data_IF_608967738658
#
_entry.id   IF_608967738658
#
_cell.length_a   1.000
_cell.length_b   1.000
_cell.length_c   1.000
_cell.angle_alpha   90.00
_cell.angle_beta   90.00
_cell.angle_gamma   90.00
#
_symmetry.space_group_name_H-M   'P 1'
#
loop_
_entity.id
_entity.type
_entity.pdbx_description
1 polymer ?
#
# COMPACT_ATOMS: atom_id res chain seq x y z
N UNK A 1 34.21 67.24 11.31
CA UNK A 1 33.12 67.10 10.45
C UNK A 1 33.32 66.81 9.24
N UNK A 2 32.68 66.21 8.31
CA UNK A 2 32.50 65.42 7.30
C UNK A 2 33.78 64.37 6.72
N UNK A 3 33.23 63.32 7.09
CA UNK A 3 33.11 62.15 6.14
C UNK A 3 32.55 62.24 4.84
N UNK A 4 33.22 61.88 3.62
CA UNK A 4 32.54 61.48 3.06
C UNK A 4 33.57 61.38 1.35
N UNK A 5 34.15 60.23 0.96
CA UNK A 5 34.25 59.84 -0.39
C UNK A 5 35.17 58.59 -0.62
N UNK A 6 34.71 57.67 -1.45
CA UNK A 6 35.15 56.64 -2.70
C UNK A 6 35.40 55.10 -2.09
N UNK A 7 34.09 54.26 -1.30
CA UNK A 7 34.56 53.34 -1.79
C UNK A 7 33.99 52.86 -3.40
N UNK A 8 34.76 52.54 -4.22
CA UNK A 8 34.40 51.90 -5.36
C UNK A 8 33.96 50.28 -5.29
N UNK A 9 33.68 49.32 -6.32
CA UNK A 9 32.33 48.86 -6.36
C UNK A 9 31.83 47.57 -6.19
N UNK A 10 30.74 47.69 -5.89
CA UNK A 10 29.69 46.56 -6.21
C UNK A 10 30.29 45.15 -6.72
N UNK A 11 31.01 44.41 -5.44
CA UNK A 11 31.09 43.24 -5.16
C UNK A 11 29.27 42.28 -5.60
N UNK A 12 28.84 42.61 -6.33
CA UNK A 12 27.48 41.69 -7.14
C UNK A 12 28.09 40.82 -7.73
N UNK A 13 29.34 39.83 -7.71
CA UNK A 13 29.35 38.75 -8.80
C UNK A 13 28.83 37.74 -8.23
N UNK A 14 27.48 37.25 -8.83
CA UNK A 14 27.19 35.50 -9.16
C UNK A 14 27.21 34.94 -7.93
N UNK A 15 26.04 34.88 -6.91
CA UNK A 15 25.89 33.35 -6.72
C UNK A 15 24.45 32.63 -7.71
N UNK A 16 25.05 31.89 -8.84
CA UNK A 16 23.68 31.08 -9.54
C UNK A 16 22.55 31.08 -8.77
N UNK A 17 21.23 31.25 -8.92
CA UNK A 17 19.98 30.60 -9.47
C UNK A 17 19.49 29.24 -9.08
N UNK A 18 20.30 29.26 -7.62
CA UNK A 18 19.32 27.64 -7.07
C UNK A 18 18.31 28.31 -6.26
N UNK A 19 17.30 28.41 -7.07
CA UNK A 19 16.12 28.79 -6.45
C UNK A 19 15.37 27.82 -5.29
N UNK A 20 16.07 27.82 -4.26
CA UNK A 20 15.20 27.24 -3.04
C UNK A 20 13.82 27.24 -3.32
N UNK A 21 13.06 25.84 -3.54
CA UNK A 21 11.64 26.18 -3.77
C UNK A 21 11.19 26.55 -2.31
N UNK A 22 10.29 27.66 -2.33
CA UNK A 22 9.29 28.05 -1.03
C UNK A 22 8.45 26.94 -0.41
N UNK A 23 8.82 27.29 1.16
CA UNK A 23 7.96 25.90 1.41
C UNK A 23 6.58 25.81 0.99
N UNK A 24 5.89 26.91 0.37
CA UNK A 24 4.49 26.91 0.08
C UNK A 24 4.51 26.23 -1.66
N UNK A 25 5.33 25.67 -2.41
CA UNK A 25 5.81 25.11 -3.37
C UNK A 25 5.77 24.03 -3.05
N UNK A 26 6.48 23.56 -2.06
CA UNK A 26 6.73 21.80 -1.41
C UNK A 26 5.58 21.11 -1.05
N UNK A 27 5.06 22.06 -0.19
CA UNK A 27 3.49 21.69 0.21
C UNK A 27 2.66 21.47 -0.85
N UNK A 28 2.58 21.90 -1.54
CA UNK A 28 1.17 21.90 -2.76
C UNK A 28 1.80 20.90 -3.52
N UNK A 29 2.86 20.37 -3.47
CA UNK A 29 3.56 19.27 -4.62
C UNK A 29 2.99 18.05 -3.75
N UNK A 30 3.21 17.90 -2.48
CA UNK A 30 3.15 16.91 -1.34
C UNK A 30 1.01 16.65 -1.71
N UNK A 31 -0.12 17.30 -1.87
CA UNK A 31 -0.98 17.65 -1.41
C UNK A 31 -1.13 16.83 -3.02
N UNK A 32 -0.42 17.33 -3.87
CA UNK A 32 -0.09 16.84 -5.27
C UNK A 32 -0.45 15.16 -5.47
N UNK A 33 0.26 14.74 -5.08
CA UNK A 33 1.11 13.52 -4.69
C UNK A 33 -0.01 12.47 -4.11
N UNK A 34 -0.18 12.57 -3.16
CA UNK A 34 -1.66 12.26 -2.44
C UNK A 34 -2.68 11.65 -3.14
N UNK A 35 -3.64 12.72 -3.78
CA UNK A 35 -4.49 12.81 -4.66
C UNK A 35 -4.27 12.53 -5.88
N UNK A 36 -3.09 12.20 -6.49
CA UNK A 36 -2.95 11.44 -7.84
C UNK A 36 -2.84 10.46 -7.52
N UNK A 37 -2.01 9.41 -6.34
CA UNK A 37 -2.04 8.51 -5.84
C UNK A 37 -3.32 7.68 -5.72
N UNK A 38 -4.79 8.25 -4.88
CA UNK A 38 -6.06 7.65 -4.74
C UNK A 38 -6.59 7.41 -6.18
N UNK A 39 -5.96 8.52 -7.21
CA UNK A 39 -6.74 8.03 -8.43
C UNK A 39 -6.32 6.66 -9.19
N UNK A 40 -5.09 7.19 -9.08
CA UNK A 40 -4.02 6.13 -10.22
C UNK A 40 -4.71 4.38 -9.03
N UNK A 41 -4.72 4.23 -7.14
CA UNK A 41 -4.74 3.38 -6.92
C UNK A 41 -6.10 2.46 -7.38
N UNK A 42 -7.01 3.66 -7.49
CA UNK A 42 -8.10 2.83 -8.22
C UNK A 42 -8.49 2.67 -9.05
N UNK A 43 -7.73 3.35 -10.37
CA UNK A 43 -8.39 2.94 -11.61
C UNK A 43 -7.44 1.57 -11.53
N UNK A 44 -6.10 1.36 -11.27
CA UNK A 44 -5.58 0.51 -11.56
C UNK A 44 -6.12 -1.28 -10.96
N UNK A 45 -7.03 -0.96 -9.76
CA UNK A 45 -7.85 -1.60 -9.18
C UNK A 45 -8.71 -2.42 -9.98
N UNK A 46 -9.58 -1.46 -10.56
CA UNK A 46 -10.74 -1.81 -11.14
C UNK A 46 -10.32 -2.33 -12.36
N UNK A 47 -9.10 -1.95 -13.18
CA UNK A 47 -8.43 -2.41 -14.66
C UNK A 47 -8.63 -4.27 -14.52
N UNK A 48 -7.71 -4.36 -12.86
CA UNK A 48 -7.61 -5.54 -13.08
C UNK A 48 -8.70 -6.12 -12.54
N UNK A 49 -9.61 -5.73 -11.85
CA UNK A 49 -10.69 -6.43 -11.65
C UNK A 49 -11.51 -6.73 -12.95
N UNK A 50 -12.00 -6.11 -13.58
CA UNK A 50 -12.71 -6.25 -15.08
C UNK A 50 -11.88 -7.08 -15.46
N UNK A 51 -10.55 -6.97 -16.10
CA UNK A 51 -9.51 -8.42 -16.26
C UNK A 51 -9.57 -9.17 -16.31
N UNK A 52 -9.80 -9.59 -14.81
CA UNK A 52 -9.99 -10.93 -14.62
C UNK A 52 -11.19 -11.69 -14.04
N UNK A 53 -12.34 -10.90 -13.71
CA UNK A 53 -13.62 -11.11 -13.90
C UNK A 53 -14.32 -11.01 -15.40
N UNK A 54 -13.76 -10.87 -16.42
CA UNK A 54 -14.39 -11.06 -17.95
C UNK A 54 -14.15 -12.38 -18.30
N UNK A 55 -15.41 -13.25 -18.25
CA UNK A 55 -15.56 -14.80 -18.90
C UNK A 55 -14.61 -14.22 -20.63
N UNK A 56 -13.65 -15.82 -20.89
CA UNK A 56 -13.10 -15.75 -22.11
C UNK A 56 -12.55 -14.98 -22.81
N UNK A 57 -11.92 -13.52 -21.61
CA UNK A 57 -11.10 -13.39 -21.77
C UNK A 57 -9.54 -13.48 -22.37
N UNK A 58 -9.41 -14.83 -22.39
CA UNK A 58 -8.09 -15.56 -22.72
C UNK A 58 -7.12 -15.85 -21.63
N UNK A 59 -5.91 -16.45 -21.89
CA UNK A 59 -4.72 -16.47 -20.72
C UNK A 59 -4.25 -15.24 -19.76
N UNK A 60 -3.73 -15.29 -19.17
CA UNK A 60 -3.48 -14.55 -18.21
C UNK A 60 -2.49 -13.11 -18.62
N UNK A 61 -1.59 -13.71 -19.82
CA UNK A 61 -1.10 -12.53 -20.44
C UNK A 61 -1.97 -11.46 -21.21
N UNK A 62 -3.23 -12.15 -21.94
CA UNK A 62 -4.20 -10.88 -22.52
C UNK A 62 -4.29 -10.54 -21.22
N UNK A 63 -4.94 -11.03 -20.23
CA UNK A 63 -6.05 -10.18 -19.06
C UNK A 63 -4.75 -9.07 -18.78
N UNK A 64 -3.47 -9.56 -18.84
CA UNK A 64 -2.18 -8.14 -18.15
C UNK A 64 -2.37 -7.09 -19.14
N UNK A 65 -2.43 -7.30 -20.76
CA UNK A 65 -2.44 -6.48 -21.44
C UNK A 65 -3.82 -5.60 -21.24
N UNK A 66 -5.17 -5.75 -20.84
CA UNK A 66 -6.01 -5.19 -20.92
C UNK A 66 -6.52 -4.68 -19.73
N UNK A 67 -6.17 -5.29 -18.52
CA UNK A 67 -5.45 -4.65 -17.04
C UNK A 67 -4.34 -3.01 -17.61
N UNK A 68 -3.78 -3.42 -18.29
CA UNK A 68 -2.91 -2.27 -18.50
C UNK A 68 -3.63 -1.19 -18.93
N UNK A 69 -4.16 -1.64 -20.33
CA UNK A 69 -5.12 -0.57 -21.04
C UNK A 69 -5.81 0.14 -20.44
N UNK A 70 -6.59 -0.56 -19.32
CA UNK A 70 -7.96 -0.06 -18.40
C UNK A 70 -7.53 1.37 -17.90
N UNK A 71 -5.98 0.64 -16.82
CA UNK A 71 -5.64 1.11 -16.10
C UNK A 71 -5.19 2.13 -16.86
N UNK A 72 -4.39 2.71 -17.45
CA UNK A 72 -3.89 3.79 -18.26
C UNK A 72 -5.16 4.42 -18.33
N UNK A 73 -6.39 4.11 -19.20
CA UNK A 73 -7.18 4.75 -19.15
C UNK A 73 -8.59 5.27 -18.83
N UNK A 74 -9.00 4.29 -17.65
CA UNK A 74 -9.15 4.99 -16.56
C UNK A 74 -8.82 5.34 -15.74
N UNK A 75 -7.69 5.95 -15.52
CA UNK A 75 -6.75 7.03 -14.84
C UNK A 75 -6.79 8.33 -15.26
N UNK A 76 -6.49 8.35 -16.73
CA UNK A 76 -6.97 9.95 -18.05
C UNK A 76 -8.23 9.75 -17.37
N UNK A 77 -9.16 9.00 -18.13
CA UNK A 77 -11.07 9.48 -17.40
C UNK A 77 -11.00 10.03 -15.89
N UNK A 78 -10.54 9.11 -15.08
CA UNK A 78 -11.00 9.91 -13.89
C UNK A 78 -10.11 11.32 -13.52
N UNK A 79 -9.25 11.59 -13.76
CA UNK A 79 -8.43 12.42 -13.96
C UNK A 79 -9.07 13.54 -14.56
N UNK A 80 -9.59 13.86 -15.57
CA UNK A 80 -10.39 14.65 -16.78
C UNK A 80 -12.02 15.06 -15.94
N UNK A 81 -12.32 13.67 -15.17
CA UNK A 81 -13.83 13.99 -14.36
C UNK A 81 -13.59 14.65 -13.16
N UNK A 82 -12.41 14.55 -12.50
CA UNK A 82 -11.95 15.09 -11.51
C UNK A 82 -12.21 16.75 -11.71
N UNK A 83 -11.71 17.00 -12.86
CA UNK A 83 -11.16 18.32 -13.25
C UNK A 83 -12.56 19.02 -13.61
N UNK A 84 -13.37 18.32 -14.74
CA UNK A 84 -14.97 18.30 -15.13
C UNK A 84 -15.68 18.75 -13.53
N UNK A 85 -15.44 18.07 -12.82
CA UNK A 85 -16.80 18.39 -11.44
C UNK A 85 -16.69 19.57 -11.25
N UNK A 86 -15.46 20.33 -11.05
CA UNK A 86 -15.12 21.59 -10.38
C UNK A 86 -14.75 21.41 -8.66
N UNK A 87 -14.72 19.85 -8.47
CA UNK A 87 -14.39 19.89 -6.78
C UNK A 87 -12.84 19.95 -6.40
N UNK A 88 -12.10 20.87 -7.31
CA UNK A 88 -10.43 20.34 -7.77
C UNK A 88 -9.75 21.27 -9.20
N UNK A 89 -10.29 23.03 -8.72
CA UNK A 89 -9.77 23.73 -9.36
C UNK A 89 -8.28 23.90 -9.03
N UNK A 90 -7.64 23.27 -7.90
CA UNK A 90 -6.36 23.08 -7.73
C UNK A 90 -5.91 21.83 -7.97
N UNK A 91 -6.42 20.79 -8.57
CA UNK A 91 -6.18 19.60 -8.88
C UNK A 91 -5.59 19.49 -10.29
N UNK A 92 -6.25 20.33 -10.88
CA UNK A 92 -5.05 20.70 -12.46
C UNK A 92 -3.21 20.92 -12.44
N UNK A 93 -4.13 22.00 -11.50
CA UNK A 93 -2.36 23.15 -11.50
C UNK A 93 -1.11 21.82 -10.63
N UNK A 94 -1.72 20.81 -9.86
CA UNK A 94 -1.37 20.16 -8.79
C UNK A 94 -0.43 18.97 -9.60
N UNK A 95 -1.31 18.71 -10.34
CA UNK A 95 -0.92 17.23 -11.59
C UNK A 95 -0.09 17.75 -12.97
N UNK A 96 -0.40 18.97 -12.40
CA UNK A 96 0.50 19.55 -13.74
C UNK A 96 2.24 19.48 -14.46
N UNK A 97 2.91 18.14 -13.61
CA UNK A 97 4.03 17.49 -14.26
C UNK A 97 3.77 15.98 -13.96
N UNK A 98 3.06 15.50 -13.35
CA UNK A 98 2.63 13.97 -13.66
C UNK A 98 2.06 13.51 -15.00
N UNK A 99 2.76 12.54 -16.18
CA UNK A 99 2.51 12.23 -17.07
C UNK A 99 1.10 10.86 -16.40
N UNK A 100 0.10 11.41 -16.95
CA UNK A 100 -1.29 10.04 -16.28
C UNK A 100 -0.72 9.05 -16.53
N UNK A 101 -0.58 8.97 -17.90
CA UNK A 101 -0.55 7.33 -18.72
C UNK A 101 0.86 6.35 -18.05
N UNK A 102 2.03 7.21 -17.12
CA UNK A 102 2.89 7.01 -16.70
C UNK A 102 2.54 6.42 -15.23
N UNK A 103 1.38 7.07 -14.52
CA UNK A 103 0.73 7.01 -13.22
C UNK A 103 0.02 5.71 -13.15
N UNK A 104 -0.62 5.68 -14.14
CA UNK A 104 -1.73 3.99 -15.00
C UNK A 104 -0.94 2.99 -14.96
N UNK A 105 0.65 3.29 -15.67
CA UNK A 105 1.47 2.46 -15.72
C UNK A 105 1.84 1.92 -14.46
N UNK A 106 2.14 2.91 -13.35
CA UNK A 106 2.74 2.49 -12.10
C UNK A 106 1.51 1.61 -11.50
N UNK A 107 0.44 2.27 -11.41
CA UNK A 107 -0.78 1.54 -10.62
C UNK A 107 -1.25 0.14 -11.11
N UNK A 108 -0.84 0.14 -12.24
CA UNK A 108 -1.01 -1.26 -13.31
C UNK A 108 0.26 -2.48 -12.48
N UNK A 109 1.34 -1.97 -12.45
CA UNK A 109 1.95 -3.08 -11.56
C UNK A 109 2.33 -3.18 -10.30
N UNK A 110 1.42 -2.08 -10.07
CA UNK A 110 1.53 -2.14 -8.01
C UNK A 110 0.69 -3.22 -7.79
N UNK A 111 -0.62 -3.33 -8.80
CA UNK A 111 -1.71 -4.03 -8.42
C UNK A 111 -1.27 -5.41 -8.86
N UNK A 112 -0.36 -5.79 -10.01
CA UNK A 112 -0.46 -6.57 -10.95
C UNK A 112 0.88 -7.32 -9.59
N UNK A 113 1.87 -6.75 -9.35
CA UNK A 113 2.98 -7.41 -8.56
C UNK A 113 1.80 -7.82 -6.63
N UNK A 114 1.15 -7.09 -6.38
CA UNK A 114 0.39 -7.78 -5.28
C UNK A 114 -0.61 -9.10 -5.49
N UNK A 115 -1.00 -9.07 -6.93
CA UNK A 115 -1.53 -10.58 -7.29
C UNK A 115 -0.05 -11.34 -7.54
N UNK A 116 1.23 -10.91 -7.80
CA UNK A 116 2.09 -12.07 -8.27
C UNK A 116 2.36 -12.39 -7.07
N UNK A 117 2.28 -11.55 -5.59
CA UNK A 117 2.93 -11.95 -4.32
C UNK A 117 1.70 -12.79 -3.94
N UNK A 118 0.34 -12.25 -3.78
CA UNK A 118 -0.37 -13.11 -3.27
C UNK A 118 -0.72 -15.10 -3.86
N UNK A 119 0.09 -15.04 -4.99
CA UNK A 119 -0.19 -16.07 -6.28
C UNK A 119 0.93 -16.80 -5.41
N UNK A 120 2.70 -16.20 -5.23
CA UNK A 120 3.27 -17.04 -4.97
C UNK A 120 3.42 -17.39 -3.55
N UNK A 121 2.87 -16.35 -2.21
CA UNK A 121 2.77 -16.86 -1.05
C UNK A 121 1.99 -17.65 -0.79
N UNK A 122 0.72 -17.52 -1.08
CA UNK A 122 -0.33 -18.68 -1.65
C UNK A 122 0.13 -20.29 -1.55
N UNK A 123 0.99 -20.54 -2.95
CA UNK A 123 1.82 -21.57 -3.29
C UNK A 123 2.91 -22.34 -2.63
N UNK A 124 3.62 -20.98 -2.10
CA UNK A 124 4.40 -21.42 -0.48
C UNK A 124 4.01 -22.13 0.35
N UNK A 125 2.83 -22.25 0.51
CA UNK A 125 2.00 -22.92 1.52
C UNK A 125 1.21 -24.12 1.01
N UNK A 126 1.49 -24.58 -0.14
CA UNK A 126 0.71 -25.63 -0.81
C UNK A 126 -0.17 -25.46 -1.63
N UNK A 127 -0.96 -23.83 -1.83
CA UNK A 127 -2.02 -23.57 -2.31
C UNK A 127 -1.87 -23.25 -3.68
N UNK A 128 -2.61 -24.16 -4.86
CA UNK A 128 -2.47 -23.77 -6.14
C UNK A 128 -3.64 -23.13 -6.92
N UNK A 129 -3.76 -21.77 -6.85
CA UNK A 129 -5.67 -21.61 -7.40
C UNK A 129 -5.14 -21.33 -8.69
N UNK A 130 -4.09 -21.21 -9.56
CA UNK A 130 -3.74 -20.64 -10.81
C UNK A 130 -3.55 -19.37 -10.54
N UNK A 131 -3.22 -18.08 -11.86
CA UNK A 131 -3.27 -17.15 -11.86
C UNK A 131 -4.84 -16.14 -12.47
N UNK A 132 -5.41 -16.85 -12.81
CA UNK A 132 -6.94 -16.36 -13.17
C UNK A 132 -7.32 -16.63 -11.68
N UNK A 133 -7.52 -17.87 -11.04
CA UNK A 133 -8.33 -17.80 -9.49
C UNK A 133 -7.75 -16.66 -8.53
N UNK A 134 -6.53 -16.78 -8.36
CA UNK A 134 -5.59 -15.93 -7.17
C UNK A 134 -6.05 -14.58 -7.52
N UNK A 135 -6.05 -13.62 -8.91
CA UNK A 135 -6.56 -12.76 -9.50
C UNK A 135 -8.09 -12.52 -8.80
N UNK A 136 -8.83 -13.23 -8.99
CA UNK A 136 -10.24 -13.23 -8.42
C UNK A 136 -10.13 -13.07 -6.99
N UNK A 137 -9.62 -14.14 -6.28
CA UNK A 137 -9.35 -13.77 -4.82
C UNK A 137 -8.83 -12.57 -4.39
N UNK A 138 -7.53 -12.43 -4.53
CA UNK A 138 -6.73 -11.07 -4.32
C UNK A 138 -7.66 -9.72 -4.09
N UNK A 139 -8.23 -9.67 -5.85
CA UNK A 139 -9.09 -8.22 -5.90
C UNK A 139 -10.14 -8.32 -5.51
N UNK A 140 -11.06 -9.45 -4.94
CA UNK A 140 -12.18 -9.29 -4.53
C UNK A 140 -12.41 -8.72 -3.22
N UNK A 141 -10.95 -9.53 -2.22
CA UNK A 141 -11.13 -8.74 -0.96
C UNK A 141 -10.28 -7.61 -0.84
N UNK A 142 -9.25 -7.38 -2.31
CA UNK A 142 -8.72 -5.89 -1.50
C UNK A 142 -9.91 -4.86 -2.07
N UNK A 143 -10.59 -4.88 -2.98
CA UNK A 143 -12.10 -4.20 -2.81
C UNK A 143 -13.26 -3.80 -1.97
N UNK A 144 -12.88 -5.43 -1.09
CA UNK A 144 -14.32 -5.26 0.09
C UNK A 144 -13.14 -4.44 0.99
N UNK A 145 -12.00 -4.52 1.34
CA UNK A 145 -10.53 -4.04 2.10
C UNK A 145 -11.12 -2.79 1.91
N UNK A 146 -11.35 -2.10 0.73
CA UNK A 146 -11.08 -0.48 0.49
C UNK A 146 -13.00 0.08 1.02
N UNK A 147 -13.47 -0.62 0.25
CA UNK A 147 -15.01 -0.82 0.49
C UNK A 147 -15.26 -0.19 2.70
N UNK A 148 -14.68 -1.09 2.61
CA UNK A 148 -14.85 -1.67 4.30
C UNK A 148 -14.15 -0.29 5.38
N UNK A 149 -13.43 0.56 4.71
CA UNK A 149 -12.80 1.74 5.56
C UNK A 149 -11.72 0.76 6.69
N UNK A 150 -11.69 -0.25 7.14
CA UNK A 150 -11.17 -0.76 8.15
C UNK A 150 -9.70 -0.54 7.95
N UNK A 151 -8.91 -0.14 8.70
CA UNK A 151 -7.24 0.09 8.60
C UNK A 151 -6.65 -1.50 8.08
N UNK A 152 -6.26 -1.35 6.83
CA UNK A 152 -5.31 -2.25 6.28
C UNK A 152 -6.03 -3.80 5.80
N UNK A 153 -7.65 -3.18 5.46
CA UNK A 153 -8.91 -4.41 5.32
C UNK A 153 -8.85 -5.71 6.14
N UNK A 154 -8.18 -5.09 7.63
CA UNK A 154 -8.47 -6.47 8.43
C UNK A 154 -9.55 -7.29 8.77
N UNK A 155 -9.65 -8.47 8.58
CA UNK A 155 -11.21 -8.74 8.92
C UNK A 155 -12.23 -9.03 7.41
N UNK A 156 -12.19 -7.31 6.65
CA UNK A 156 -13.33 -7.76 5.83
C UNK A 156 -12.45 -8.37 4.13
N UNK A 157 -11.56 -8.03 3.79
CA UNK A 157 -10.55 -8.30 3.07
C UNK A 157 -10.69 -9.97 3.11
N UNK A 158 -9.85 -10.40 4.47
CA UNK A 158 -9.85 -12.25 4.91
C UNK A 158 -10.81 -12.40 4.78
N UNK A 159 -12.26 -12.01 5.27
CA UNK A 159 -13.38 -12.95 4.93
C UNK A 159 -14.07 -13.31 3.47
N UNK A 160 -13.53 -12.38 2.84
CA UNK A 160 -13.65 -12.17 1.17
C UNK A 160 -12.23 -13.51 0.35
N UNK A 161 -11.14 -13.09 1.16
CA UNK A 161 -10.35 -14.21 0.62
C UNK A 161 -11.10 -15.87 1.08
N UNK A 162 -11.43 -15.98 2.32
CA UNK A 162 -11.18 -16.91 2.79
C UNK A 162 -12.78 -17.80 1.80
N UNK A 163 -13.50 -17.19 1.63
CA UNK A 163 -14.72 -17.23 0.62
C UNK A 163 -13.97 -17.76 -0.41
N UNK A 164 -13.08 -16.87 -1.03
CA UNK A 164 -12.59 -16.99 -2.54
C UNK A 164 -11.91 -18.76 -2.33
N UNK A 165 -10.93 -18.75 -1.67
CA UNK A 165 -10.36 -19.85 -1.05
C UNK A 165 -11.15 -21.09 -0.93
N UNK A 166 -12.32 -21.56 -0.54
CA UNK A 166 -13.14 -22.20 -0.22
C UNK A 166 -13.92 -22.49 -1.70
N UNK A 167 -14.52 -21.66 -2.12
CA UNK A 167 -15.20 -21.61 -4.07
C UNK A 167 -14.34 -22.14 -4.61
N UNK A 168 -12.77 -22.35 -4.72
CA UNK A 168 -11.63 -23.18 -5.15
C UNK A 168 -11.48 -24.28 -4.66
N UNK A 169 -12.15 -24.97 -3.41
CA UNK A 169 -11.76 -26.28 -2.79
C UNK A 169 -10.95 -26.17 -2.07
N UNK A 170 -10.22 -25.11 -1.67
CA UNK A 170 -9.28 -24.98 -0.56
C UNK A 170 -9.66 -25.05 0.53
N UNK A 171 -8.76 -25.76 1.67
CA UNK A 171 -9.25 -26.77 3.12
C UNK A 171 -9.01 -24.81 3.79
N UNK A 172 -9.24 -24.78 5.13
CA UNK A 172 -9.38 -23.76 5.91
C UNK A 172 -8.32 -23.56 6.54
N UNK A 173 -7.42 -24.63 6.58
CA UNK A 173 -6.10 -24.48 7.65
C UNK A 173 -5.14 -23.76 6.36
N UNK A 174 -5.41 -24.59 4.90
CA UNK A 174 -4.38 -24.04 4.21
C UNK A 174 -4.94 -22.24 3.69
N UNK A 175 -5.89 -22.44 3.66
CA UNK A 175 -6.27 -20.76 3.07
C UNK A 175 -6.16 -19.75 4.32
N UNK A 176 -6.21 -20.07 5.85
CA UNK A 176 -5.65 -19.66 6.47
C UNK A 176 -4.38 -18.87 6.66
N UNK A 177 -3.36 -20.47 6.33
CA UNK A 177 -1.72 -20.03 6.35
C UNK A 177 -1.13 -19.08 5.18
N UNK A 178 -2.40 -19.38 4.11
CA UNK A 178 -2.05 -18.38 2.94
C UNK A 178 -2.04 -17.08 3.29
N UNK A 179 -3.54 -16.71 3.64
CA UNK A 179 -3.59 -15.15 3.96
C UNK A 179 -2.23 -14.52 5.19
N UNK A 180 -2.32 -15.34 5.94
CA UNK A 180 -1.26 -15.51 6.54
C UNK A 180 0.10 -15.10 5.61
N UNK A 181 0.54 -15.76 5.20
CA UNK A 181 1.89 -15.70 4.94
C UNK A 181 1.89 -14.14 3.38
N UNK A 182 0.27 -14.32 3.22
CA UNK A 182 0.29 -12.87 1.94
C UNK A 182 0.53 -11.72 3.36
N UNK A 183 -0.20 -11.91 4.16
CA UNK A 183 0.24 -10.43 5.25
C UNK A 183 1.22 -10.41 5.84
N UNK A 184 2.03 -11.45 6.02
CA UNK A 184 3.30 -11.38 6.46
C UNK A 184 3.87 -10.91 5.30
N UNK A 185 4.19 -11.40 4.22
CA UNK A 185 4.83 -10.76 2.98
C UNK A 185 4.43 -9.84 2.83
N UNK A 186 3.06 -8.91 2.97
CA UNK A 186 2.61 -7.60 2.69
C UNK A 186 2.91 -6.36 3.34
N UNK A 187 2.78 -6.71 4.67
CA UNK A 187 2.96 -6.24 5.70
C UNK A 187 4.15 -6.00 6.56
N UNK A 188 5.08 -7.31 6.82
CA UNK A 188 5.42 -7.18 7.62
C UNK A 188 6.92 -7.12 7.32
N UNK A 189 7.47 -8.05 5.68
CA UNK A 189 8.79 -7.30 5.14
C UNK A 189 8.53 -5.89 5.06
N UNK A 190 7.86 -5.12 4.18
CA UNK A 190 7.75 -3.89 4.19
C UNK A 190 8.48 -2.98 5.53
N UNK A 191 7.72 -3.39 6.25
CA UNK A 191 8.18 -2.68 7.77
C UNK A 191 9.37 -3.46 8.16
N UNK A 192 9.78 -4.58 8.25
CA UNK A 192 10.91 -4.11 8.28
C UNK A 192 12.42 -3.74 7.68
N UNK A 193 11.89 -4.09 6.16
CA UNK A 193 12.97 -3.67 5.10
C UNK A 193 13.11 -1.39 5.30
N UNK A 194 11.87 -1.06 5.61
CA UNK A 194 11.60 0.30 6.32
C UNK A 194 12.76 0.61 7.63
N UNK A 195 12.06 -0.18 8.74
CA UNK A 195 12.59 0.15 10.05
C UNK A 195 14.29 0.16 9.45
N UNK A 196 15.25 -0.87 8.59
CA UNK A 196 16.32 -0.79 7.76
C UNK A 196 16.69 0.19 7.53
N UNK A 197 16.13 0.46 6.77
CA UNK A 197 16.66 1.98 5.71
C UNK A 197 16.59 3.13 6.81
N UNK A 198 15.46 3.45 7.54
CA UNK A 198 14.97 4.63 8.91
C UNK A 198 16.06 4.44 9.48
N UNK A 199 16.57 3.50 10.64
CA UNK A 199 18.08 2.78 10.81
C UNK A 199 19.50 3.52 10.27
N UNK A 200 19.74 3.12 9.19
CA UNK A 200 20.47 3.20 8.44
C UNK A 200 20.78 4.74 8.15
N UNK A 201 19.79 5.72 7.16
CA UNK A 201 19.83 6.61 6.95
C UNK A 201 19.72 7.53 8.02
N UNK A 202 19.33 7.35 9.44
CA UNK A 202 19.56 7.90 10.89
C UNK A 202 20.68 7.47 11.39
N UNK A 203 21.21 6.68 11.49
CA UNK A 203 23.04 6.55 11.88
C UNK A 203 23.37 7.89 11.86
N UNK A 204 23.41 8.24 10.65
CA UNK A 204 24.04 9.29 9.68
C UNK A 204 23.49 10.60 10.47
N UNK A 205 22.63 10.69 11.26
CA UNK A 205 21.88 11.91 11.78
C UNK A 205 22.14 12.62 13.11
N UNK A 206 21.65 13.40 13.72
CA UNK A 206 22.28 14.20 15.13
C UNK A 206 21.60 13.62 15.92
N UNK A 207 22.24 13.31 17.60
CA UNK A 207 22.31 12.96 18.45
C UNK A 207 21.10 13.11 19.21
N UNK A 208 20.19 14.39 19.33
CA UNK A 208 18.65 14.55 19.87
C UNK A 208 17.87 13.74 19.15
N UNK A 209 17.74 13.33 18.06
CA UNK A 209 16.66 12.91 17.33
C UNK A 209 16.63 11.62 17.55
N UNK A 210 17.95 10.73 17.70
CA UNK A 210 18.49 9.05 17.93
C UNK A 210 17.89 8.83 19.75
N UNK A 211 17.52 10.30 20.39
CA UNK A 211 17.03 9.87 22.05
C UNK A 211 15.59 9.53 21.84
N UNK A 212 14.53 10.35 20.89
CA UNK A 212 13.67 10.80 20.79
C UNK A 212 12.68 9.42 19.71
N UNK A 213 13.54 9.13 19.01
CA UNK A 213 13.15 7.55 17.99
C UNK A 213 13.15 6.10 19.47
N UNK A 214 14.23 6.56 19.84
CA UNK A 214 14.45 5.01 20.76
C UNK A 214 13.22 4.84 21.22
N UNK A 215 12.70 6.16 22.07
CA UNK A 215 11.55 6.10 23.19
C UNK A 215 10.06 5.56 22.16
N UNK A 216 9.98 6.56 21.02
CA UNK A 216 9.28 5.80 20.34
C UNK A 216 9.19 4.33 19.83
N UNK A 217 10.29 4.03 19.04
CA UNK A 217 10.67 2.49 19.04
C UNK A 217 10.15 1.68 20.23
N UNK A 218 10.89 2.07 21.19
CA UNK A 218 10.81 1.51 22.41
C UNK A 218 9.08 1.09 22.92
N UNK A 219 8.19 2.33 23.05
CA UNK A 219 7.10 2.33 23.00
C UNK A 219 6.12 1.39 22.35
N UNK A 220 6.33 1.19 20.88
CA UNK A 220 5.69 0.82 19.53
C UNK A 220 5.87 -0.67 20.44
N UNK A 221 7.09 -1.17 20.09
CA UNK A 221 7.44 -2.97 21.06
C UNK A 221 6.98 -3.21 22.06
N UNK A 222 7.35 -2.01 23.12
CA UNK A 222 6.58 -2.53 23.79
C UNK A 222 4.83 -2.79 24.13
N UNK A 223 3.94 -1.61 23.49
CA UNK A 223 2.81 -1.76 23.13
C UNK A 223 2.56 -3.27 22.19
N UNK A 224 2.85 -3.83 21.58
CA UNK A 224 3.19 -4.95 20.42
C UNK A 224 3.11 -5.86 21.55
N UNK A 225 4.22 -5.84 22.73
CA UNK A 225 4.86 -7.19 23.67
C UNK A 225 3.39 -7.39 24.35
N UNK A 226 2.75 -6.27 24.72
CA UNK A 226 1.74 -6.26 25.32
C UNK A 226 0.50 -6.80 25.07
N UNK A 227 0.33 -6.46 23.96
CA UNK A 227 -0.47 -6.79 22.91
C UNK A 227 -0.48 -8.70 23.04
N UNK A 228 0.46 -9.06 22.78
CA UNK A 228 0.90 -10.64 22.24
C UNK A 228 0.96 -11.37 23.69
N UNK A 229 0.73 -10.48 24.95
CA UNK A 229 1.09 -10.97 26.19
C UNK A 229 -0.12 -11.50 26.39
N UNK A 230 -1.12 -10.02 26.00
CA UNK A 230 -2.81 -10.14 26.03
C UNK A 230 -3.32 -11.37 25.62
N UNK A 231 -2.86 -11.22 24.27
CA UNK A 231 -3.72 -12.27 23.60
C UNK A 231 -3.29 -14.04 23.70
N UNK A 232 -1.99 -14.39 24.14
CA UNK A 232 -1.72 -15.48 24.64
C UNK A 232 -2.36 -16.12 25.46
N UNK A 233 -2.88 -14.78 27.00
CA UNK A 233 -3.40 -14.98 28.70
C UNK A 233 -4.58 -15.26 27.89
N UNK A 234 -5.04 -14.86 26.65
CA UNK A 234 -6.67 -15.39 26.73
C UNK A 234 -6.81 -16.17 26.03
N UNK A 235 -6.07 -17.22 25.36
CA UNK A 235 -6.31 -18.49 24.96
C UNK A 235 -6.45 -19.79 25.78
N UNK A 236 -6.15 -19.35 27.54
CA UNK A 236 -6.58 -20.47 28.14
C UNK A 236 -8.21 -20.60 29.00
N UNK A 237 -9.33 -20.87 28.26
CA UNK A 237 -10.43 -21.60 28.86
C UNK A 237 -10.76 -22.34 28.37
N UNK A 238 -10.37 -23.12 27.03
CA UNK A 238 -11.24 -24.05 26.16
C UNK A 238 -10.25 -25.03 26.25
N UNK A 239 -9.06 -25.15 26.07
CA UNK A 239 -7.83 -25.93 25.93
C UNK A 239 -8.28 -27.02 27.32
N UNK A 240 -8.67 -26.29 28.73
CA UNK A 240 -8.90 -27.34 29.89
C UNK A 240 -10.01 -27.82 30.08
N UNK A 241 -11.45 -28.12 29.09
CA UNK A 241 -12.66 -28.87 29.27
C UNK A 241 -12.28 -30.76 29.00
N UNK A 242 -12.01 -31.01 30.32
CA UNK A 242 -11.86 -32.37 30.23
C UNK A 242 -12.67 -32.54 29.35
N UNK A 243 -12.69 -33.82 28.73
CA UNK A 243 -13.14 -35.09 27.58
C UNK A 243 -13.97 -35.90 28.89
N UNK A 244 -15.46 -35.27 29.00
CA UNK A 244 -16.16 -36.21 29.25
C UNK A 244 -16.63 -37.62 28.92
N UNK A 245 -15.79 -38.42 28.26
CA UNK A 245 -15.91 -39.52 28.06
C UNK A 245 -17.32 -40.01 28.25
N UNK A 246 -18.19 -40.35 27.63
CA UNK A 246 -19.83 -41.03 28.24
C UNK A 246 -18.56 -42.51 28.92
N UNK A 247 -19.55 -42.41 29.93
CA UNK A 247 -19.00 -44.12 30.67
C UNK A 247 -20.09 -44.87 30.04
N UNK A 248 -19.68 -45.95 29.09
CA UNK A 248 -21.29 -46.99 28.91
C UNK A 248 -21.23 -47.49 29.75
N UNK A 249 -22.15 -48.23 30.27
CA UNK A 249 -23.08 -48.79 31.18
C UNK A 249 -23.97 -49.58 30.73
#
# INVERSE_FOLDING_TARGET
MDQLRLAGPNRRARVAGVGVPTVRAERGRDHAGVRGHGIGSASGLMAWIVAVWTPGLGPVWVRAAVALGLSVGLCEWLSRLAVRLGRFHRFGSDLAGIPIARLGCVTFADWGLTLLSFWLLARSVGVDLGGIGAGRTVFTGQFAGLISMIPGGLGSADAVWFKGFALMGVDHELAAAAILMFRGGFYLLPWLAALGVIYTALASWSAPLRRWQRRVVAGAVALNAALLLASAAMIDPIAQMPSQRPETR
#
